data_IF_001677060967
#
_entry.id   IF_001677060967
#
_cell.length_a   1.000
_cell.length_b   1.000
_cell.length_c   1.000
_cell.angle_alpha   90.00
_cell.angle_beta   90.00
_cell.angle_gamma   90.00
#
_symmetry.space_group_name_H-M   'P 1'
#
loop_
_entity.id
_entity.type
_entity.pdbx_description
1 polymer ?
#
# COMPACT_ATOMS: atom_id res chain seq x y z
N UNK A 1 -27.29 -8.40 -17.07
CA UNK A 1 -26.96 -8.41 -16.54
C UNK A 1 -26.56 -7.89 -16.31
N UNK A 2 -26.36 -7.58 -15.78
CA UNK A 2 -25.40 -7.58 -15.39
C UNK A 2 -24.74 -8.10 -14.00
N UNK A 3 -24.39 -8.61 -14.23
CA UNK A 3 -24.18 -8.90 -12.51
C UNK A 3 -22.66 -8.34 -12.28
N UNK A 4 -22.40 -7.61 -13.58
CA UNK A 4 -21.07 -7.08 -12.57
C UNK A 4 -20.65 -5.58 -12.42
N UNK A 5 -22.10 -5.53 -11.79
CA UNK A 5 -22.16 -4.22 -11.38
C UNK A 5 -21.33 -4.42 -9.66
N UNK A 6 -19.96 -5.09 -10.07
CA UNK A 6 -19.15 -4.99 -8.88
C UNK A 6 -18.83 -3.69 -8.56
N UNK A 7 -18.71 -3.09 -7.11
CA UNK A 7 -18.26 -2.06 -6.83
C UNK A 7 -16.69 -2.22 -7.60
N UNK A 8 -16.02 -1.00 -7.64
CA UNK A 8 -14.55 -0.90 -7.94
C UNK A 8 -13.71 -1.37 -6.70
N UNK A 9 -12.80 -2.02 -6.64
CA UNK A 9 -11.73 -1.85 -5.61
C UNK A 9 -10.79 -0.88 -5.24
N UNK A 10 -10.81 -0.85 -3.69
CA UNK A 10 -9.75 0.28 -3.42
C UNK A 10 -8.43 -0.09 -3.13
N UNK A 11 -7.61 0.06 -3.94
CA UNK A 11 -6.09 -0.51 -3.33
C UNK A 11 -5.39 0.87 -2.54
N UNK A 12 -4.67 0.83 -1.36
CA UNK A 12 -3.53 2.32 -0.68
C UNK A 12 -2.37 1.66 -1.23
N UNK A 13 -1.54 2.42 -1.47
CA UNK A 13 -0.12 2.07 -2.03
C UNK A 13 0.61 2.95 -0.92
N UNK A 14 1.28 3.10 0.06
CA UNK A 14 2.32 3.38 1.17
C UNK A 14 3.56 3.39 0.79
N UNK A 15 4.03 4.32 0.07
CA UNK A 15 5.28 3.99 0.21
C UNK A 15 5.98 4.29 1.64
N UNK A 16 6.92 3.74 2.27
CA UNK A 16 7.61 4.09 3.64
C UNK A 16 9.33 4.08 3.40
N UNK A 17 9.61 5.16 4.06
CA UNK A 17 11.07 4.80 4.25
C UNK A 17 11.30 4.84 5.77
N UNK A 18 11.56 3.95 6.87
CA UNK A 18 11.87 4.65 8.35
C UNK A 18 11.04 4.88 8.82
N UNK A 19 9.58 4.47 8.69
CA UNK A 19 8.46 5.23 9.30
C UNK A 19 7.92 4.36 9.99
N UNK A 20 8.63 3.70 10.99
CA UNK A 20 8.33 2.96 12.27
C UNK A 20 7.08 3.60 13.38
N UNK A 21 7.56 5.03 13.03
CA UNK A 21 6.58 5.64 14.44
C UNK A 21 5.34 5.99 14.37
N UNK A 22 4.80 6.11 12.65
CA UNK A 22 3.41 6.42 12.21
C UNK A 22 2.87 5.15 11.72
N UNK A 23 4.02 4.49 11.01
CA UNK A 23 2.61 3.59 9.62
C UNK A 23 2.26 2.78 10.41
N UNK A 24 2.34 2.50 11.27
CA UNK A 24 1.23 1.38 12.34
C UNK A 24 -0.34 2.69 12.53
N UNK A 25 -0.34 3.65 12.91
CA UNK A 25 -1.41 4.32 13.01
C UNK A 25 -1.66 4.66 11.70
N UNK A 26 -0.96 4.78 10.25
CA UNK A 26 -1.26 5.00 9.38
C UNK A 26 -2.41 3.86 8.77
N UNK A 27 -1.94 2.85 8.62
CA UNK A 27 -2.81 1.43 8.31
C UNK A 27 -3.74 1.59 9.26
N UNK A 28 -3.70 1.47 10.58
CA UNK A 28 -4.78 1.23 11.27
C UNK A 28 -6.07 2.30 10.98
N UNK A 29 -5.41 3.60 10.45
CA UNK A 29 -6.53 4.51 9.93
C UNK A 29 -7.52 4.49 8.84
N UNK A 30 -6.68 3.11 8.02
CA UNK A 30 -7.36 3.22 6.92
C UNK A 30 -8.65 2.71 6.86
N UNK A 31 -10.38 3.19 6.14
CA UNK A 31 -11.41 2.74 6.26
C UNK A 31 -11.67 1.40 5.87
N UNK A 32 -12.16 0.47 6.28
CA UNK A 32 -12.78 -0.88 5.62
C UNK A 32 -12.82 -0.94 4.73
N UNK A 33 -13.22 -0.23 3.80
CA UNK A 33 -13.65 0.01 2.24
C UNK A 33 -12.20 -0.56 1.30
N UNK A 34 -11.69 -0.10 2.14
CA UNK A 34 -10.09 -0.76 1.25
C UNK A 34 -9.86 -2.20 1.10
N UNK A 35 -9.63 -2.35 -0.14
CA UNK A 35 -9.74 -3.80 -0.26
C UNK A 35 -8.31 -4.65 0.19
N UNK A 36 -7.26 -3.55 -0.13
CA UNK A 36 -6.02 -4.11 -0.01
C UNK A 36 -5.00 -2.86 0.38
N UNK A 37 -3.82 -2.63 1.55
CA UNK A 37 -3.56 -1.96 1.78
C UNK A 37 -1.84 -2.84 1.49
N UNK A 38 -1.14 -1.86 0.51
CA UNK A 38 0.47 -2.33 -0.08
C UNK A 38 1.23 -1.59 0.72
N UNK A 39 1.77 -1.83 1.55
CA UNK A 39 3.08 -1.04 1.86
C UNK A 39 4.18 -1.08 1.39
N UNK A 40 4.84 -0.41 0.18
CA UNK A 40 6.25 -0.58 0.25
C UNK A 40 7.11 0.06 0.87
N UNK A 41 8.65 -0.89 1.29
CA UNK A 41 8.88 -0.30 1.95
C UNK A 41 10.07 -0.46 1.50
N UNK A 42 10.66 0.89 1.79
CA UNK A 42 11.99 1.85 0.60
C UNK A 42 13.68 1.20 1.31
N UNK A 43 14.11 0.66 1.58
CA UNK A 43 15.06 -0.03 2.15
C UNK A 43 14.94 0.61 3.80
N UNK A 44 13.86 0.33 4.50
CA UNK A 44 13.88 0.88 5.52
C UNK A 44 14.94 0.31 6.69
N UNK A 45 15.82 0.83 7.84
CA UNK A 45 16.79 0.08 8.63
C UNK A 45 15.65 0.31 9.70
N UNK A 46 14.67 0.33 9.88
CA UNK A 46 13.97 0.22 11.06
C UNK A 46 13.11 -0.49 11.06
N UNK A 47 11.83 -1.00 12.23
CA UNK A 47 11.22 -1.83 11.89
C UNK A 47 9.53 -1.47 11.49
N UNK A 48 10.17 -0.96 10.24
CA UNK A 48 8.66 -0.20 9.49
C UNK A 48 7.92 -1.81 8.85
N UNK A 49 9.06 -2.52 7.97
CA UNK A 49 8.22 -3.63 7.54
C UNK A 49 7.32 -4.83 8.98
N UNK A 50 7.90 -5.01 9.97
CA UNK A 50 7.60 -5.47 11.02
C UNK A 50 6.66 -4.93 11.40
N UNK A 51 5.82 -3.83 11.45
CA UNK A 51 4.77 -3.09 11.64
C UNK A 51 4.07 -3.26 11.11
N UNK A 52 4.36 -2.97 9.66
CA UNK A 52 3.26 -2.80 8.57
C UNK A 52 2.54 -3.97 8.53
N UNK A 53 3.41 -5.72 8.53
CA UNK A 53 3.04 -6.58 8.30
C UNK A 53 2.12 -7.01 9.73
N UNK A 54 2.19 -6.74 10.90
CA UNK A 54 1.85 -6.65 12.24
C UNK A 54 0.10 -6.09 11.83
N UNK A 55 -0.29 -4.90 11.15
CA UNK A 55 -1.57 -4.17 10.97
C UNK A 55 -1.86 -4.75 9.80
N UNK A 56 -1.69 -5.87 8.99
CA UNK A 56 -2.02 -6.59 7.78
C UNK A 56 -2.30 -5.95 6.69
N UNK A 57 -1.07 -5.38 6.59
CA UNK A 57 -0.79 -4.75 5.41
C UNK A 57 -0.35 -5.82 4.22
N UNK A 58 -0.14 -6.01 3.07
CA UNK A 58 0.61 -6.61 2.28
C UNK A 58 2.19 -5.71 2.35
N UNK A 59 3.17 -6.42 2.20
CA UNK A 59 4.17 -5.82 2.29
C UNK A 59 5.38 -6.26 0.74
N UNK A 60 5.99 -5.14 0.20
CA UNK A 60 6.50 -5.21 -0.72
C UNK A 60 7.79 -4.34 -0.76
N UNK A 61 8.97 -4.88 -1.26
CA UNK A 61 10.32 -4.05 -0.72
C UNK A 61 10.89 -3.52 -2.24
N UNK A 62 11.45 -2.52 -1.92
CA UNK A 62 11.96 -2.00 -3.25
C UNK A 62 13.17 -1.15 -2.78
N UNK A 63 14.37 -2.09 -3.02
CA UNK A 63 15.77 -1.37 -2.63
C UNK A 63 16.08 -0.08 -3.29
N UNK A 64 15.65 0.42 -4.53
CA UNK A 64 16.54 1.61 -5.12
C UNK A 64 15.49 2.33 -4.37
N UNK A 65 16.09 3.29 -3.98
CA UNK A 65 15.72 4.40 -3.12
C UNK A 65 15.21 5.44 -3.84
N UNK A 66 14.05 5.84 -3.52
CA UNK A 66 13.48 7.05 -4.00
C UNK A 66 11.59 6.80 -4.07
N UNK A 67 11.40 7.92 -3.71
CA UNK A 67 9.20 7.99 -4.20
C UNK A 67 8.66 7.02 -5.24
N UNK A 68 9.54 8.01 -6.24
CA UNK A 68 8.92 7.21 -7.50
C UNK A 68 9.34 5.92 -7.62
N UNK A 69 10.13 5.11 -7.03
CA UNK A 69 10.65 3.19 -7.66
C UNK A 69 9.76 2.59 -6.67
N UNK A 70 9.07 3.27 -5.05
CA UNK A 70 8.15 2.60 -4.68
C UNK A 70 7.15 2.38 -5.38
N UNK A 71 6.36 3.47 -5.46
CA UNK A 71 5.01 4.11 -6.51
C UNK A 71 4.78 3.10 -7.40
N UNK A 72 6.06 2.95 -8.46
CA UNK A 72 6.16 1.84 -9.67
C UNK A 72 6.01 0.31 -9.13
N UNK A 73 6.46 0.04 -7.90
CA UNK A 73 6.85 -1.03 -7.27
C UNK A 73 5.31 -1.70 -6.90
N UNK A 74 4.49 -0.56 -6.22
CA UNK A 74 3.05 -0.91 -6.12
C UNK A 74 2.09 -1.00 -7.01
N UNK A 75 1.95 0.19 -8.18
CA UNK A 75 1.70 -0.44 -9.51
C UNK A 75 2.26 -1.71 -10.37
N UNK A 76 3.02 -1.70 -10.00
CA UNK A 76 3.61 -3.03 -11.14
C UNK A 76 2.87 -4.24 -10.07
N UNK A 77 2.77 -4.82 -9.09
CA UNK A 77 2.78 -5.29 -8.11
C UNK A 77 0.76 -5.45 -8.26
N UNK A 78 0.05 -4.61 -8.85
CA UNK A 78 -1.60 -4.40 -8.65
C UNK A 78 -2.28 -4.33 -10.36
N UNK A 79 -0.82 -4.72 -10.82
CA UNK A 79 -1.03 -4.69 -12.76
C UNK A 79 -2.21 -5.96 -12.93
N UNK A 80 -1.65 -7.31 -12.29
CA UNK A 80 -2.13 -8.29 -12.52
C UNK A 80 -3.56 -8.51 -11.76
N UNK A 81 -3.58 -7.95 -10.87
CA UNK A 81 -4.79 -7.52 -9.82
C UNK A 81 -6.13 -6.95 -9.70
N UNK A 82 -5.23 -5.63 -10.09
CA UNK A 82 -6.53 -4.58 -10.42
C UNK A 82 -7.15 -4.74 -11.28
N UNK A 83 -8.24 -3.95 -11.59
CA UNK A 83 -9.52 -3.88 -12.83
C UNK A 83 -8.98 -2.59 -13.17
N UNK A 84 -9.73 -2.35 -14.86
CA UNK A 84 -9.37 -1.13 -14.94
C UNK A 84 -10.31 -0.25 -14.24
N UNK A 85 -11.33 -0.66 -13.73
CA UNK A 85 -12.32 0.66 -13.08
C UNK A 85 -11.77 0.49 -11.75
N UNK A 86 -10.67 -0.01 -11.09
CA UNK A 86 -10.50 0.09 -9.74
C UNK A 86 -9.71 1.19 -9.26
N UNK A 87 -9.69 1.82 -8.18
CA UNK A 87 -9.07 3.32 -8.02
C UNK A 87 -7.80 2.66 -6.93
N UNK A 88 -6.87 3.33 -7.49
CA UNK A 88 -5.62 3.39 -6.56
C UNK A 88 -5.55 4.72 -6.05
N UNK A 89 -5.23 4.71 -4.71
CA UNK A 89 -4.65 5.50 -3.65
C UNK A 89 -3.17 5.59 -2.94
N UNK A 90 -2.81 6.69 -3.56
CA UNK A 90 -1.48 6.97 -2.74
C UNK A 90 -1.59 7.76 -1.06
N UNK A 91 -0.95 7.48 -0.14
CA UNK A 91 -0.75 7.86 0.80
C UNK A 91 0.81 7.79 1.57
N UNK A 92 0.74 9.01 2.09
CA UNK A 92 2.39 9.09 3.15
C UNK A 92 2.45 8.19 4.24
N UNK A 93 3.47 7.19 4.61
CA UNK A 93 3.62 6.39 5.53
C UNK A 93 3.80 7.16 6.88
N UNK A 94 3.56 9.29 6.79
CA UNK A 94 3.61 9.61 7.89
C UNK A 94 2.59 10.28 8.33
N UNK A 95 2.46 10.93 9.51
CA UNK A 95 1.36 11.29 9.90
C UNK A 95 1.76 13.35 10.02
#
# INVERSE_FOLDING_TARGET
MYSDHKKPAVYVIIPAFNESKSIGKVIADIPDLVSETIVVNNASTDNTETIAKKQGATVLRENRKGYGYSCLKGIDYLQTKANPNDIIVFLDGDY
#
